data_IF_343562416076
#
_entry.id   IF_343562416076
#
_cell.length_a   1.000
_cell.length_b   1.000
_cell.length_c   1.000
_cell.angle_alpha   90.00
_cell.angle_beta   90.00
_cell.angle_gamma   90.00
#
_symmetry.space_group_name_H-M   'P 1'
#
loop_
_entity.id
_entity.type
_entity.pdbx_description
1 polymer ?
#
# COMPACT_ATOMS: atom_id res chain seq x y z
N UNK A 1 -29.41 18.81 7.72
CA UNK A 1 -28.69 17.97 7.95
C UNK A 1 -28.46 17.60 10.01
N UNK A 2 -29.17 18.28 10.69
CA UNK A 2 -29.04 17.67 12.34
C UNK A 2 -29.56 16.70 12.64
N UNK A 3 -30.66 15.60 11.88
CA UNK A 3 -30.79 14.54 12.69
C UNK A 3 -30.33 13.27 13.58
N UNK A 4 -28.85 13.61 12.13
CA UNK A 4 -27.90 12.23 13.09
C UNK A 4 -27.54 12.95 14.68
N UNK A 5 -27.34 14.11 14.50
CA UNK A 5 -26.44 14.46 16.05
C UNK A 5 -27.03 14.35 17.47
N UNK A 6 -29.02 14.67 16.97
CA UNK A 6 -29.52 14.77 17.85
C UNK A 6 -29.88 13.17 18.94
N UNK A 7 -29.02 11.81 17.50
CA UNK A 7 -29.39 10.67 18.05
C UNK A 7 -28.18 10.27 19.06
N UNK A 8 -27.66 11.01 18.87
CA UNK A 8 -26.36 10.69 19.63
C UNK A 8 -26.48 11.29 20.88
N UNK A 9 -27.21 12.61 21.08
CA UNK A 9 -27.69 12.94 22.44
C UNK A 9 -28.56 12.16 23.37
N UNK A 10 -29.42 11.70 22.58
CA UNK A 10 -30.58 11.12 23.15
C UNK A 10 -29.83 10.12 23.87
N UNK A 11 -28.91 9.57 22.98
CA UNK A 11 -28.18 8.14 23.78
C UNK A 11 -27.16 8.03 25.33
N UNK A 12 -26.94 9.75 24.91
CA UNK A 12 -26.27 9.78 25.99
C UNK A 12 -26.85 10.36 27.14
N UNK A 13 -28.02 11.03 26.68
CA UNK A 13 -29.16 11.12 28.39
C UNK A 13 -29.50 10.24 28.80
N UNK A 14 -29.88 9.02 27.63
CA UNK A 14 -30.09 7.67 28.85
C UNK A 14 -29.17 6.97 29.44
N UNK A 15 -27.84 7.13 29.16
CA UNK A 15 -26.64 6.69 30.32
C UNK A 15 -26.30 7.27 31.91
N UNK A 16 -27.36 8.29 31.46
CA UNK A 16 -27.06 9.38 32.49
C UNK A 16 -27.77 9.34 33.98
N UNK A 17 -29.15 8.43 33.85
CA UNK A 17 -30.08 8.16 34.60
C UNK A 17 -29.72 6.70 35.25
N UNK A 18 -28.61 6.36 36.11
CA UNK A 18 -28.59 4.50 36.33
C UNK A 18 -28.43 5.23 38.38
N UNK A 19 -29.64 4.93 39.00
CA UNK A 19 -30.15 4.96 40.26
C UNK A 19 -29.28 3.77 40.92
N UNK A 20 -28.67 3.64 41.88
CA UNK A 20 -28.04 3.04 42.34
C UNK A 20 -28.58 1.55 42.55
N UNK A 21 -27.72 0.75 42.91
CA UNK A 21 -27.96 -0.69 42.60
C UNK A 21 -28.45 -1.63 43.88
N UNK A 22 -29.40 -2.46 43.92
CA UNK A 22 -29.41 -3.42 44.94
C UNK A 22 -28.43 -4.36 44.73
N UNK A 23 -28.63 -4.94 46.11
CA UNK A 23 -27.26 -5.70 46.47
C UNK A 23 -26.63 -7.13 45.46
N UNK A 24 -25.51 -7.27 45.60
CA UNK A 24 -25.03 -8.30 45.05
C UNK A 24 -24.99 -9.53 45.09
N UNK A 25 -25.97 -9.71 43.70
CA UNK A 25 -25.74 -11.25 43.50
C UNK A 25 -26.39 -11.08 41.93
N UNK A 26 -24.74 -11.62 41.55
CA UNK A 26 -25.45 -11.59 39.67
C UNK A 26 -24.37 -10.89 38.96
N UNK A 27 -23.10 -11.56 39.11
CA UNK A 27 -22.02 -10.33 38.07
C UNK A 27 -21.99 -11.51 36.78
N UNK A 28 -22.66 -11.78 36.15
CA UNK A 28 -22.72 -12.37 34.82
C UNK A 28 -23.26 -11.51 33.83
N UNK A 29 -24.82 -10.69 33.80
CA UNK A 29 -25.38 -10.12 32.85
C UNK A 29 -25.07 -9.24 32.24
N UNK A 30 -23.48 -8.36 32.69
CA UNK A 30 -23.43 -7.35 32.17
C UNK A 30 -22.08 -7.50 30.83
N UNK A 31 -21.65 -8.64 30.61
CA UNK A 31 -20.38 -8.82 30.42
C UNK A 31 -20.54 -8.03 28.61
N UNK A 32 -22.35 -8.58 27.99
CA UNK A 32 -22.44 -8.30 26.46
C UNK A 32 -22.30 -7.01 25.62
N UNK A 33 -22.60 -5.76 26.52
CA UNK A 33 -21.86 -4.56 25.95
C UNK A 33 -20.49 -4.14 25.64
N UNK A 34 -19.55 -4.80 26.95
CA UNK A 34 -18.33 -4.80 27.02
C UNK A 34 -17.57 -5.50 25.43
N UNK A 35 -17.98 -6.41 25.62
CA UNK A 35 -17.20 -7.63 24.85
C UNK A 35 -17.85 -7.12 23.05
N UNK A 36 -19.07 -6.41 22.68
CA UNK A 36 -19.26 -5.80 21.72
C UNK A 36 -18.36 -4.69 21.70
N UNK A 37 -18.57 -3.84 22.22
CA UNK A 37 -17.74 -2.50 22.39
C UNK A 37 -16.04 -2.73 22.41
N UNK A 38 -15.73 -3.60 22.74
CA UNK A 38 -14.12 -3.85 22.59
C UNK A 38 -13.93 -4.75 21.72
N UNK A 39 -14.89 -5.69 20.69
CA UNK A 39 -15.12 -6.12 19.37
C UNK A 39 -15.32 -4.87 18.62
N UNK A 40 -15.94 -4.33 18.67
CA UNK A 40 -15.71 -2.71 17.37
C UNK A 40 -14.66 -1.91 17.50
N UNK A 41 -14.21 -1.67 18.37
CA UNK A 41 -13.02 -1.37 19.08
C UNK A 41 -12.05 -1.77 18.46
N UNK A 42 -11.42 -3.06 18.32
CA UNK A 42 -10.15 -4.13 17.92
C UNK A 42 -10.61 -3.82 16.60
N UNK A 43 -12.24 -4.09 15.94
CA UNK A 43 -12.00 -4.01 14.36
C UNK A 43 -11.70 -2.49 14.00
N UNK A 44 -12.22 -1.93 14.51
CA UNK A 44 -11.77 -0.22 13.87
C UNK A 44 -10.62 -0.08 14.30
N UNK A 45 -9.79 -0.42 15.03
CA UNK A 45 -8.15 -0.77 15.11
C UNK A 45 -7.63 -1.21 13.88
N UNK A 46 -8.04 -2.32 13.51
CA UNK A 46 -7.30 -2.95 12.27
C UNK A 46 -7.58 -2.38 11.31
N UNK A 47 -8.88 -2.32 11.04
CA UNK A 47 -9.21 -1.24 9.60
C UNK A 47 -8.48 0.26 9.46
N UNK A 48 -7.69 0.29 10.74
CA UNK A 48 -7.32 1.94 10.69
C UNK A 48 -5.61 1.47 10.35
N UNK A 49 -5.40 0.29 11.16
CA UNK A 49 -3.72 -0.22 10.78
C UNK A 49 -4.14 -0.69 9.30
N UNK A 50 -4.87 -1.59 8.85
CA UNK A 50 -4.69 -1.82 7.29
C UNK A 50 -4.69 -1.01 6.49
N UNK A 51 -4.87 0.34 6.82
CA UNK A 51 -5.38 1.42 5.72
C UNK A 51 -4.07 1.87 5.83
N UNK A 52 -3.09 1.73 6.77
CA UNK A 52 -1.78 2.56 6.54
C UNK A 52 -1.21 1.37 5.79
N UNK A 53 -0.99 0.07 6.47
CA UNK A 53 -0.52 -1.11 5.29
C UNK A 53 -0.63 -0.85 3.66
N UNK A 54 -2.16 -0.94 3.46
CA UNK A 54 -2.40 -0.67 2.00
C UNK A 54 -1.99 0.45 1.59
N UNK A 55 -2.23 2.13 2.27
CA UNK A 55 -1.41 3.14 1.67
C UNK A 55 0.16 2.79 0.93
N UNK A 56 0.66 2.38 1.90
CA UNK A 56 2.39 1.89 1.37
C UNK A 56 1.93 1.07 0.71
N UNK A 57 1.36 -0.27 0.47
CA UNK A 57 1.43 -1.17 -0.56
C UNK A 57 0.65 -0.80 -1.94
N UNK A 58 -0.15 0.55 -1.97
CA UNK A 58 -1.13 1.33 -2.89
C UNK A 58 0.82 2.22 -3.60
N UNK A 59 1.51 2.15 -3.23
CA UNK A 59 2.54 3.51 -3.85
C UNK A 59 3.90 2.52 -4.06
N UNK A 60 3.65 1.06 -4.18
CA UNK A 60 5.09 0.15 -4.54
C UNK A 60 4.85 -0.30 -6.00
N UNK A 61 5.68 -0.31 -6.72
CA UNK A 61 6.12 -0.96 -8.09
C UNK A 61 6.86 -2.21 -7.51
N UNK A 62 7.16 -3.62 -8.12
CA UNK A 62 7.51 -4.76 -8.42
C UNK A 62 8.26 -4.74 -9.25
N UNK A 63 9.66 -5.19 -9.26
CA UNK A 63 10.22 -5.78 -10.72
C UNK A 63 10.91 -6.88 -10.25
N UNK A 64 10.00 -7.55 -11.31
CA UNK A 64 10.32 -8.84 -11.27
C UNK A 64 11.56 -9.71 -12.60
N UNK A 65 12.53 -10.66 -11.70
CA UNK A 65 13.36 -11.18 -12.94
C UNK A 65 14.70 -10.35 -13.21
N UNK A 66 14.92 -9.13 -12.21
CA UNK A 66 16.01 -8.59 -12.31
C UNK A 66 16.88 -9.28 -12.01
N UNK A 67 18.67 -9.45 -12.76
CA UNK A 67 19.52 -10.53 -12.49
C UNK A 67 20.11 -9.75 -10.88
N UNK A 68 20.54 -10.55 -10.50
CA UNK A 68 21.35 -10.70 -9.16
C UNK A 68 23.03 -11.23 -9.06
N UNK A 69 23.88 -9.97 -8.96
CA UNK A 69 24.89 -10.52 -8.88
C UNK A 69 25.30 -10.99 -7.26
N UNK A 70 26.41 -11.96 -7.38
CA UNK A 70 26.69 -12.67 -5.81
C UNK A 70 27.54 -11.60 -4.59
N UNK A 71 27.43 -10.87 -5.64
CA UNK A 71 27.90 -9.69 -4.78
C UNK A 71 26.67 -8.79 -3.85
N UNK A 72 26.71 -8.36 -2.91
CA UNK A 72 25.62 -7.48 -2.68
C UNK A 72 25.51 -5.55 -3.19
N UNK A 73 26.84 -5.34 -2.78
CA UNK A 73 27.54 -4.07 -3.49
C UNK A 73 26.97 -4.28 -4.60
N UNK A 74 27.49 -4.70 -5.84
CA UNK A 74 27.09 -4.82 -7.28
C UNK A 74 25.51 -5.36 -7.42
N UNK A 75 25.17 -5.44 -6.78
CA UNK A 75 23.19 -5.75 -6.90
C UNK A 75 22.61 -4.23 -6.75
N UNK A 76 23.39 -4.24 -5.84
CA UNK A 76 22.37 -2.55 -5.55
C UNK A 76 23.26 -1.57 -6.25
N UNK A 77 23.88 -1.28 -6.77
CA UNK A 77 24.64 -0.38 -7.86
C UNK A 77 23.62 -0.99 -9.61
N UNK A 78 23.13 -1.74 -9.33
CA UNK A 78 22.67 -2.51 -10.39
C UNK A 78 21.06 -2.05 -10.54
N UNK A 79 20.60 -2.60 -9.09
CA UNK A 79 19.56 -1.84 -8.68
C UNK A 79 19.11 -0.42 -8.94
N UNK A 80 20.04 0.13 -8.43
CA UNK A 80 19.86 1.92 -9.01
C UNK A 80 19.92 2.18 -10.13
N UNK A 81 20.67 1.72 -11.28
CA UNK A 81 20.72 1.97 -12.47
C UNK A 81 19.70 1.47 -13.24
N UNK A 82 19.02 0.36 -12.55
CA UNK A 82 17.73 -0.40 -13.11
C UNK A 82 16.74 0.92 -13.32
N UNK A 83 16.29 1.53 -11.76
CA UNK A 83 15.38 2.03 -11.62
C UNK A 83 15.69 3.49 -12.21
N UNK A 84 17.05 3.79 -12.46
CA UNK A 84 17.34 5.41 -13.08
C UNK A 84 16.91 4.98 -14.78
N UNK A 85 16.88 4.15 -15.41
CA UNK A 85 16.35 3.55 -16.69
C UNK A 85 14.64 3.63 -16.58
N UNK A 86 14.68 2.97 -16.05
CA UNK A 86 12.94 2.65 -15.56
C UNK A 86 12.56 4.38 -15.73
N UNK A 87 12.75 5.36 -14.81
CA UNK A 87 12.20 6.66 -14.78
C UNK A 87 12.57 7.39 -15.80
N UNK A 88 13.68 6.74 -16.23
CA UNK A 88 14.08 8.08 -17.83
C UNK A 88 13.04 7.19 -18.98
N UNK A 89 13.12 5.81 -19.12
CA UNK A 89 11.78 5.35 -19.80
C UNK A 89 10.41 5.80 -19.80
N UNK A 90 10.01 6.32 -18.46
CA UNK A 90 9.04 6.88 -18.41
C UNK A 90 8.67 8.46 -19.16
N UNK A 91 9.50 9.05 -19.33
CA UNK A 91 10.28 10.33 -19.69
C UNK A 91 9.12 11.52 -18.87
N UNK A 92 8.33 11.37 -17.53
CA UNK A 92 7.83 12.10 -16.95
C UNK A 92 8.33 12.86 -16.34
N UNK A 93 7.94 14.24 -16.11
CA UNK A 93 8.74 15.26 -15.53
C UNK A 93 8.88 14.95 -13.73
N UNK A 94 7.64 14.73 -13.38
CA UNK A 94 7.23 14.55 -11.68
C UNK A 94 8.06 12.84 -11.43
N UNK A 95 7.90 11.89 -11.63
CA UNK A 95 8.22 10.99 -11.97
C UNK A 95 9.98 11.31 -11.91
N UNK A 96 10.80 11.97 -12.79
CA UNK A 96 11.84 12.19 -12.60
C UNK A 96 12.28 12.99 -11.59
N UNK A 97 11.75 14.29 -11.05
CA UNK A 97 12.00 15.58 -9.94
C UNK A 97 12.16 13.98 -8.73
N UNK A 98 11.08 13.41 -8.20
CA UNK A 98 10.97 12.26 -6.90
C UNK A 98 11.77 11.56 -7.25
N UNK A 99 12.77 11.22 -8.21
CA UNK A 99 14.05 10.18 -8.20
C UNK A 99 15.01 11.21 -7.55
N UNK A 100 15.51 12.57 -8.49
CA UNK A 100 15.94 12.84 -8.12
C UNK A 100 16.36 13.94 -6.65
N UNK A 101 15.25 14.14 -6.27
CA UNK A 101 14.54 14.51 -4.70
C UNK A 101 14.71 13.07 -3.39
N UNK A 102 14.99 12.28 -4.06
CA UNK A 102 15.48 11.29 -3.22
C UNK A 102 14.49 10.47 -2.61
N UNK A 103 13.17 10.67 -2.87
CA UNK A 103 11.67 10.25 -2.74
C UNK A 103 11.44 8.90 -2.56
N UNK A 104 12.34 7.85 -3.33
CA UNK A 104 11.83 7.01 -4.07
C UNK A 104 12.74 5.89 -3.22
N UNK A 105 12.29 5.18 -2.46
CA UNK A 105 12.64 3.84 -1.77
C UNK A 105 12.71 2.36 -2.36
N UNK A 106 13.82 1.62 -2.21
CA UNK A 106 14.00 0.40 -3.13
C UNK A 106 14.77 -0.28 -2.25
N UNK A 107 14.29 -2.07 -1.98
CA UNK A 107 14.84 -2.66 -1.85
C UNK A 107 14.38 -4.38 -2.31
N UNK A 108 15.41 -4.94 -2.19
CA UNK A 108 14.79 -6.44 -2.56
C UNK A 108 14.12 -7.01 -1.41
N UNK A 109 13.55 -7.78 -1.31
CA UNK A 109 12.63 -8.91 -1.01
C UNK A 109 12.90 -10.77 -1.22
N UNK A 110 12.87 -11.65 -0.20
CA UNK A 110 13.49 -11.34 1.17
C UNK A 110 14.48 -11.09 1.44
N UNK A 111 15.51 -10.30 2.68
CA UNK A 111 16.46 -9.85 2.39
C UNK A 111 17.33 -11.10 2.63
N UNK A 112 17.55 -12.20 2.96
CA UNK A 112 18.06 -13.02 2.55
C UNK A 112 17.97 -13.75 1.27
N UNK A 113 19.11 -14.23 0.36
CA UNK A 113 18.71 -14.93 -0.43
C UNK A 113 18.60 -16.13 -1.02
N UNK A 114 17.93 -16.27 -1.57
CA UNK A 114 17.29 -18.35 -1.58
C UNK A 114 17.50 -18.17 -2.63
N UNK A 115 17.08 -19.45 -3.44
CA UNK A 115 17.39 -20.22 -4.85
C UNK A 115 16.69 -19.02 -5.31
N UNK A 116 17.36 -17.94 -6.39
CA UNK A 116 16.33 -17.60 -7.32
C UNK A 116 16.61 -15.66 -6.97
N UNK A 117 15.83 -15.17 -8.48
CA UNK A 117 16.03 -13.75 -8.35
C UNK A 117 15.01 -13.00 -7.79
N UNK A 118 15.37 -12.40 -6.54
CA UNK A 118 14.46 -11.60 -5.82
C UNK A 118 13.69 -10.50 -6.31
N UNK A 119 12.03 -10.83 -5.78
CA UNK A 119 11.73 -9.30 -6.49
C UNK A 119 12.61 -8.05 -6.13
N UNK A 120 12.67 -6.78 -6.49
CA UNK A 120 12.45 -5.40 -6.33
C UNK A 120 11.60 -4.79 -5.75
N UNK A 121 11.79 -4.50 -4.73
CA UNK A 121 10.18 -3.42 -4.03
C UNK A 121 10.86 -2.23 -4.45
N UNK A 122 9.80 -1.08 -5.24
CA UNK A 122 10.05 0.22 -5.43
C UNK A 122 8.96 0.68 -5.15
N UNK A 123 9.23 1.53 -3.83
CA UNK A 123 8.23 2.34 -2.99
C UNK A 123 8.44 3.86 -3.50
N UNK A 124 7.23 4.61 -4.45
CA UNK A 124 7.30 6.01 -5.10
C UNK A 124 6.38 6.88 -3.74
N UNK A 125 6.41 8.06 -3.56
CA UNK A 125 6.14 9.35 -2.73
C UNK A 125 4.43 8.68 -3.23
N UNK A 126 3.70 8.68 -3.83
CA UNK A 126 2.38 8.79 -4.24
C UNK A 126 2.13 7.75 -5.15
N UNK A 127 0.67 7.07 -4.46
CA UNK A 127 -0.09 6.49 -5.82
C UNK A 127 0.02 6.87 -7.16
N UNK A 128 -0.57 7.97 -7.17
CA UNK A 128 -0.50 8.37 -8.67
C UNK A 128 0.85 8.57 -9.29
N UNK A 129 1.76 8.89 -8.73
CA UNK A 129 2.91 8.36 -9.83
C UNK A 129 3.35 6.91 -9.99
N UNK A 130 2.82 6.15 -9.11
CA UNK A 130 3.17 4.93 -9.09
C UNK A 130 2.42 4.47 -10.47
N UNK A 131 0.94 4.82 -10.55
CA UNK A 131 0.25 4.71 -11.51
C UNK A 131 0.30 4.81 -12.75
N UNK A 132 1.09 6.30 -12.81
CA UNK A 132 1.32 7.00 -14.19
C UNK A 132 2.53 6.16 -14.43
N UNK A 133 3.77 5.94 -13.78
CA UNK A 133 4.73 5.59 -14.11
C UNK A 133 4.54 4.09 -14.76
N UNK A 134 3.52 2.83 -14.03
CA UNK A 134 3.16 1.32 -14.90
C UNK A 134 2.37 1.61 -15.73
N UNK A 135 1.37 2.95 -16.06
CA UNK A 135 0.66 3.03 -17.18
C UNK A 135 1.62 3.43 -19.20
N UNK A 136 2.38 4.12 -18.62
CA UNK A 136 3.78 4.77 -19.26
C UNK A 136 4.39 3.53 -19.76
N UNK A 137 4.69 2.46 -18.69
CA UNK A 137 5.70 1.51 -19.27
C UNK A 137 4.42 0.34 -20.18
N UNK A 138 3.59 0.46 -19.84
CA UNK A 138 2.57 -0.60 -20.40
C UNK A 138 2.15 -0.17 -21.96
N UNK A 139 1.88 1.23 -22.23
CA UNK A 139 2.02 2.46 -23.19
C UNK A 139 3.05 1.90 -24.46
N UNK A 140 4.04 2.15 -23.49
CA UNK A 140 4.92 1.69 -24.78
C UNK A 140 5.23 0.62 -24.88
N UNK A 141 4.85 -0.28 -24.19
CA UNK A 141 5.76 -1.86 -24.53
C UNK A 141 4.34 -2.24 -25.06
N UNK A 142 3.45 -1.84 -25.37
CA UNK A 142 2.33 -2.07 -26.67
C UNK A 142 2.07 -1.58 -27.58
N UNK A 143 3.32 -0.41 -27.62
CA UNK A 143 3.42 0.05 -29.31
C UNK A 143 4.63 -1.12 -29.61
N UNK A 144 5.46 -1.38 -28.72
CA UNK A 144 6.95 -1.99 -29.32
C UNK A 144 6.13 -2.98 -29.86
N UNK A 145 5.22 -4.16 -29.58
CA UNK A 145 4.70 -5.39 -29.85
C UNK A 145 4.13 -4.84 -30.82
N UNK A 146 2.61 -3.60 -31.35
CA UNK A 146 1.99 -3.83 -32.20
C UNK A 146 3.43 -3.43 -33.46
N UNK A 147 4.00 -3.09 -33.40
CA UNK A 147 5.24 -2.94 -34.65
C UNK A 147 5.84 -3.79 -34.94
N UNK A 148 6.15 -4.66 -34.16
CA UNK A 148 6.40 -6.26 -34.50
C UNK A 148 5.86 -7.03 -35.35
N UNK A 149 4.25 -6.88 -35.02
CA UNK A 149 3.79 -7.69 -35.47
C UNK A 149 3.21 -7.69 -36.84
N UNK A 150 3.35 -6.18 -37.76
CA UNK A 150 3.00 -5.88 -38.56
C UNK A 150 4.21 -5.85 -40.19
N UNK A 151 5.68 -6.24 -39.35
CA UNK A 151 6.52 -6.23 -39.89
C UNK A 151 6.72 -7.45 -40.35
N UNK A 152 5.73 -9.04 -40.22
CA UNK A 152 5.91 -10.06 -40.15
C UNK A 152 4.93 -10.69 -41.38
N UNK A 153 3.85 -9.58 -41.91
CA UNK A 153 2.94 -10.18 -43.38
C UNK A 153 3.45 -9.48 -44.63
N UNK A 154 4.81 -9.57 -44.75
CA UNK A 154 5.30 -9.15 -46.15
C UNK A 154 6.45 -9.51 -46.48
N UNK A 155 6.58 -10.65 -46.75
CA UNK A 155 7.23 -11.73 -47.64
C UNK A 155 6.69 -12.49 -48.51
#
# INVERSE_FOLDING_TARGET
>A
MPKTLEKVLVILEALKSSSPPPSTHTLAAFSAPIDMARTVYESCARVLSDKVEYEEKERRVVVIGSAEDPDPVKTLAKDELLIEQLVDYCEDPDVKQAWKDGQIKYHRHPKERNAGARPLKVELPNKKLRDLLLDKIRAKRSSHVNTDRRGAARH
#
